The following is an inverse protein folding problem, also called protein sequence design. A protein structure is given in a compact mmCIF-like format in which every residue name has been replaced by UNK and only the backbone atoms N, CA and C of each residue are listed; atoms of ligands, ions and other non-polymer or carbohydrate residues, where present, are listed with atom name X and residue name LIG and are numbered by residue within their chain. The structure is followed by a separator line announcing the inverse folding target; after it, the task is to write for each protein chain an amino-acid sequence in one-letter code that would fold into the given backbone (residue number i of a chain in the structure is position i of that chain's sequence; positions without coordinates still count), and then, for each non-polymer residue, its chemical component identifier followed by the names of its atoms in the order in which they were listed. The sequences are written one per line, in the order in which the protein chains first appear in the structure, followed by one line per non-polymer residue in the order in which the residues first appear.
data_IF_961632869801
#
_entry.id   IF_961632869801
#
_cell.length_a   1.000
_cell.length_b   1.000
_cell.length_c   1.000
_cell.angle_alpha   90.00
_cell.angle_beta   90.00
_cell.angle_gamma   90.00
#
_symmetry.space_group_name_H-M   'P 1'
#
loop_
_entity.id
_entity.type
_entity.pdbx_description
1 polymer ?
#
# COMPACT_ATOMS: atom_id res chain seq x y z
N UNK A 1 8.60 -1.51 -12.78
CA UNK A 1 7.13 -1.28 -13.22
C UNK A 1 6.99 0.19 -13.90
N UNK A 2 7.34 1.20 -13.82
CA UNK A 2 7.25 2.04 -14.28
C UNK A 2 7.27 2.62 -15.80
N UNK A 3 8.66 1.55 -16.04
CA UNK A 3 8.55 1.67 -17.74
C UNK A 3 7.45 0.77 -18.81
N UNK A 4 6.73 -0.13 -17.68
CA UNK A 4 5.48 -1.31 -18.91
C UNK A 4 4.40 -0.21 -18.61
N UNK A 5 3.91 0.08 -17.28
CA UNK A 5 2.35 1.07 -17.43
C UNK A 5 2.52 2.36 -17.96
N UNK A 6 3.55 3.31 -17.55
CA UNK A 6 4.09 4.37 -18.14
C UNK A 6 2.92 5.98 -17.26
N UNK A 7 3.54 6.84 -17.01
CA UNK A 7 3.02 7.73 -16.06
C UNK A 7 1.75 8.24 -16.76
N UNK A 8 1.07 8.38 -18.26
CA UNK A 8 -0.33 8.79 -18.26
C UNK A 8 -1.50 7.77 -18.08
N UNK A 9 -1.11 6.64 -18.17
CA UNK A 9 -1.54 5.60 -18.20
C UNK A 9 -2.00 4.97 -16.67
N UNK A 10 -1.16 5.16 -15.49
CA UNK A 10 -1.09 4.38 -14.44
C UNK A 10 -2.16 5.30 -13.49
N UNK A 11 -2.80 6.59 -13.77
CA UNK A 11 -4.12 7.05 -12.89
C UNK A 11 -5.48 6.67 -13.31
N UNK A 12 -5.29 5.89 -14.48
CA UNK A 12 -7.10 5.24 -14.92
C UNK A 12 -7.27 4.01 -14.96
N UNK A 13 -5.65 3.06 -14.20
CA UNK A 13 -5.96 1.93 -13.77
C UNK A 13 -7.27 1.51 -13.02
N UNK A 14 -8.06 0.58 -12.81
CA UNK A 14 -8.76 0.59 -11.48
C UNK A 14 -8.39 -1.12 -11.40
N UNK A 15 -8.05 -1.90 -12.33
CA UNK A 15 -7.40 -3.47 -11.86
C UNK A 15 -6.50 -3.58 -12.01
N UNK A 16 -5.45 -4.57 -11.21
CA UNK A 16 -3.75 -4.49 -11.50
C UNK A 16 -3.63 -5.70 -10.88
N UNK A 17 -3.16 -6.53 -12.05
CA UNK A 17 -2.43 -8.16 -11.30
C UNK A 17 -0.93 -7.64 -11.28
N UNK A 18 -0.11 -7.99 -10.40
CA UNK A 18 1.26 -7.94 -10.54
C UNK A 18 2.17 -9.41 -10.09
N UNK A 19 3.39 -9.73 -10.64
CA UNK A 19 3.84 -11.19 -10.33
C UNK A 19 5.47 -10.53 -10.39
N UNK A 20 6.30 -11.55 -9.97
CA UNK A 20 7.50 -11.25 -9.67
C UNK A 20 7.70 -10.71 -8.43
N UNK A 21 9.50 -9.96 -8.26
CA UNK A 21 9.67 -9.18 -6.83
C UNK A 21 9.28 -7.76 -7.08
N UNK A 22 8.78 -7.16 -6.05
CA UNK A 22 7.99 -5.91 -5.86
C UNK A 22 8.95 -5.30 -4.43
N UNK A 23 9.28 -4.03 -4.92
CA UNK A 23 10.25 -3.17 -3.81
C UNK A 23 9.57 -2.05 -3.63
N UNK A 24 9.93 -1.59 -2.65
CA UNK A 24 9.14 0.00 -2.06
C UNK A 24 9.27 0.82 -3.13
N UNK A 25 9.55 0.91 -3.91
CA UNK A 25 9.80 1.62 -5.24
C UNK A 25 8.26 1.51 -6.14
N UNK A 26 7.96 0.05 -6.47
CA UNK A 26 6.78 -0.58 -7.10
C UNK A 26 5.64 -0.32 -5.83
N UNK A 27 6.03 -0.52 -4.62
CA UNK A 27 4.64 -0.40 -4.42
C UNK A 27 4.23 1.44 -4.27
N UNK A 28 5.25 2.88 -3.86
CA UNK A 28 4.90 3.69 -3.97
C UNK A 28 4.55 3.86 -5.39
N UNK A 29 4.52 3.18 -6.26
CA UNK A 29 3.74 3.51 -7.38
C UNK A 29 2.53 3.14 -7.47
N UNK A 30 2.49 1.98 -6.92
CA UNK A 30 1.02 1.25 -6.40
C UNK A 30 0.44 2.30 -6.21
N UNK A 31 0.64 2.93 -4.56
CA UNK A 31 0.18 3.68 -3.84
C UNK A 31 -0.37 5.29 -4.55
N UNK A 32 0.37 5.82 -5.92
CA UNK A 32 0.26 6.93 -6.72
C UNK A 32 -1.32 6.22 -7.61
N UNK A 33 -0.91 5.14 -8.05
CA UNK A 33 -2.36 4.67 -8.76
C UNK A 33 -3.91 4.40 -8.27
N UNK A 34 -3.47 4.69 -6.82
CA UNK A 34 -4.65 4.48 -6.12
C UNK A 34 -5.18 5.62 -5.02
N UNK A 35 -4.33 6.98 -6.06
CA UNK A 35 -5.16 8.20 -5.50
C UNK A 35 -4.71 8.80 -4.18
N UNK A 36 -3.96 7.99 -3.40
CA UNK A 36 -3.85 8.14 -1.93
C UNK A 36 -2.38 8.49 -1.23
N UNK A 37 -1.93 9.82 -2.37
CA UNK A 37 -0.32 10.16 -2.17
C UNK A 37 -0.63 11.22 -2.59
N UNK A 38 0.02 12.13 -1.66
CA UNK A 38 0.94 13.76 -1.66
C UNK A 38 2.11 13.27 -1.57
N UNK A 39 3.15 13.64 -2.89
CA UNK A 39 4.33 14.06 -2.71
C UNK A 39 4.81 14.89 -1.54
N UNK A 40 6.36 14.94 -1.62
CA UNK A 40 6.85 16.02 -0.48
C UNK A 40 6.30 17.97 -0.82
N UNK A 41 5.94 17.65 -2.18
CA UNK A 41 5.73 19.20 -2.61
C UNK A 41 4.45 19.30 -2.58
N UNK A 42 3.36 18.62 -1.95
CA UNK A 42 1.87 18.07 -1.74
C UNK A 42 1.12 18.01 -3.19
N UNK A 43 1.88 17.36 -3.93
CA UNK A 43 0.56 17.10 -5.48
C UNK A 43 -0.09 16.00 -5.14
N UNK A 44 -1.42 15.93 -5.02
CA UNK A 44 -2.62 14.61 -5.03
C UNK A 44 -2.36 14.31 -6.00
N UNK A 45 -1.92 12.51 -6.27
CA UNK A 45 -2.57 11.97 -7.10
C UNK A 45 -4.10 11.33 -7.57
N UNK A 46 -4.48 11.39 -8.51
CA UNK A 46 -6.19 11.09 -8.83
C UNK A 46 -6.14 9.98 -9.26
N UNK A 47 -5.69 9.08 -8.93
CA UNK A 47 -5.59 7.12 -9.23
C UNK A 47 -7.00 6.92 -9.01
N UNK A 48 -7.10 5.91 -9.56
CA UNK A 48 -8.38 5.08 -9.77
C UNK A 48 -8.07 3.28 -9.31
N UNK A 49 -7.21 3.19 -8.93
CA UNK A 49 -6.96 1.64 -8.34
C UNK A 49 -7.64 1.53 -7.18
N UNK A 50 -8.80 0.01 -7.35
CA UNK A 50 -9.95 -0.33 -6.71
C UNK A 50 -8.53 -1.95 -6.19
N UNK A 51 -8.67 -2.41 -7.41
CA UNK A 51 -8.51 -4.08 -6.98
C UNK A 51 -7.11 -4.23 -7.32
N UNK A 52 -6.75 -4.97 -6.48
CA UNK A 52 -4.75 -5.10 -7.01
C UNK A 52 -5.02 -6.59 -6.37
N UNK A 53 -4.25 -7.54 -7.51
CA UNK A 53 -3.94 -8.88 -7.01
C UNK A 53 -2.22 -8.81 -7.10
N UNK A 54 -1.50 -9.17 -5.86
CA UNK A 54 -0.35 -9.36 -5.61
C UNK A 54 -0.01 -10.71 -5.31
N UNK A 55 -0.66 -11.64 -5.53
CA UNK A 55 -0.73 -13.07 -5.04
C UNK A 55 0.32 -13.94 -6.09
N UNK A 56 0.52 -13.83 -7.26
CA UNK A 56 1.82 -13.94 -7.50
C UNK A 56 3.40 -13.28 -7.50
N UNK A 57 3.00 -11.99 -6.47
CA UNK A 57 4.53 -11.62 -6.29
C UNK A 57 4.88 -11.80 -4.87
N UNK A 58 6.05 -11.55 -4.89
CA UNK A 58 6.99 -11.36 -3.93
C UNK A 58 7.83 -9.80 -3.46
N UNK A 59 7.35 -9.78 -2.27
CA UNK A 59 8.04 -8.84 -1.49
C UNK A 59 9.23 -8.62 -1.40
N UNK A 60 10.38 -7.33 -1.36
CA UNK A 60 11.59 -7.46 -1.32
C UNK A 60 11.55 -6.35 -0.72
N UNK A 61 12.88 -6.33 0.39
CA UNK A 61 13.91 -4.83 0.73
C UNK A 61 15.49 -4.93 0.20
N UNK A 62 15.01 -4.76 -1.58
CA UNK A 62 16.38 -4.57 -2.09
C UNK A 62 17.43 -3.44 -1.89
N UNK A 63 16.64 -2.51 -1.51
CA UNK A 63 17.06 -1.60 -1.36
C UNK A 63 17.39 -0.66 -0.04
N UNK A 64 16.87 -1.36 1.12
CA UNK A 64 16.81 -0.95 2.20
C UNK A 64 16.05 0.10 2.67
N UNK A 65 14.87 0.35 1.87
CA UNK A 65 14.52 1.85 1.74
C UNK A 65 13.28 1.83 2.09
N UNK A 66 13.10 3.30 2.97
CA UNK A 66 11.99 3.24 3.54
C UNK A 66 11.32 5.02 3.17
N UNK A 67 9.99 5.07 2.86
CA UNK A 67 8.92 6.09 2.59
C UNK A 67 8.09 6.54 3.88
N UNK A 68 8.40 8.10 3.99
CA UNK A 68 7.27 8.51 4.90
C UNK A 68 6.03 8.41 3.81
N UNK A 69 4.57 8.15 4.27
CA UNK A 69 3.62 7.84 3.70
C UNK A 69 2.42 8.78 4.81
N UNK A 70 1.64 9.92 4.53
CA UNK A 70 0.85 10.56 4.79
C UNK A 70 -0.72 10.44 4.89
N UNK A 71 -1.81 10.50 5.28
CA UNK A 71 -2.71 10.65 5.04
C UNK A 71 -3.01 11.36 4.21
N UNK A 72 -4.35 11.38 3.40
CA UNK A 72 -5.47 11.96 2.40
C UNK A 72 -5.19 13.55 2.19
N UNK A 73 -5.36 13.62 3.77
CA UNK A 73 -5.82 15.77 3.64
C UNK A 73 -5.39 15.56 5.12
N UNK A 74 -4.15 16.31 5.21
CA UNK A 74 -3.68 16.90 6.59
C UNK A 74 -4.81 17.90 7.26
N UNK A 75 -5.53 18.46 6.31
CA UNK A 75 -6.58 19.62 6.69
C UNK A 75 -7.87 18.71 7.46
N UNK A 76 -8.17 17.47 7.63
CA UNK A 76 -9.23 16.83 7.69
C UNK A 76 -9.13 16.30 9.27
N UNK A 77 -7.58 16.90 9.51
CA UNK A 77 -6.75 16.58 10.93
C UNK A 77 -7.09 17.61 11.85
N UNK A 78 -7.37 18.89 11.47
CA UNK A 78 -7.04 20.03 12.58
C UNK A 78 -7.25 19.90 14.18
N UNK A 79 -5.56 19.92 14.23
CA UNK A 79 -5.35 19.84 16.05
C UNK A 79 -4.74 18.30 16.58
N UNK A 80 -4.43 17.27 15.64
CA UNK A 80 -3.64 16.30 15.94
C UNK A 80 -2.91 15.91 15.17
N UNK A 81 -1.49 16.09 15.40
CA UNK A 81 -0.22 15.12 14.18
C UNK A 81 -0.72 13.87 14.43
N UNK A 82 -1.26 13.67 13.39
CA UNK A 82 -1.18 12.06 12.45
C UNK A 82 0.24 11.61 11.83
N UNK A 83 0.29 11.11 12.93
CA UNK A 83 2.03 10.74 12.84
C UNK A 83 1.98 10.02 11.06
N UNK A 84 2.93 10.48 10.25
CA UNK A 84 3.18 10.03 9.01
C UNK A 84 3.70 8.27 9.53
N UNK A 85 3.44 7.64 8.48
CA UNK A 85 3.83 6.46 9.34
C UNK A 85 4.91 6.36 8.28
N UNK A 86 6.19 5.69 8.51
CA UNK A 86 7.24 4.88 7.66
C UNK A 86 6.41 3.85 7.19
N UNK A 87 6.48 3.44 5.67
CA UNK A 87 6.53 2.45 5.11
C UNK A 87 7.49 2.06 4.36
N UNK A 88 7.77 0.52 5.05
CA UNK A 88 8.88 0.01 3.97
C UNK A 88 8.72 -1.72 4.74
N UNK A 89 9.21 -2.78 3.81
CA UNK A 89 9.52 -4.18 3.51
C UNK A 89 10.68 -4.18 4.45
N UNK A 90 10.55 -5.21 5.35
CA UNK A 90 11.36 -5.33 6.52
C UNK A 90 12.19 -6.84 5.69
N UNK A 91 13.27 -7.48 6.07
CA UNK A 91 14.17 -8.32 5.57
C UNK A 91 13.87 -9.78 5.28
N UNK A 92 12.87 -10.14 6.19
CA UNK A 92 11.47 -11.12 5.71
C UNK A 92 10.52 -11.05 5.22
N UNK A 93 10.67 -9.69 3.66
CA UNK A 93 9.23 -9.38 2.97
C UNK A 93 7.97 -9.34 4.26
N UNK A 94 8.52 -8.70 5.09
CA UNK A 94 7.15 -7.97 5.90
C UNK A 94 6.39 -6.98 5.28
N UNK A 95 5.59 -6.51 4.95
CA UNK A 95 4.42 -5.30 4.62
C UNK A 95 4.82 -4.25 5.86
N UNK A 96 5.38 -3.84 6.21
CA UNK A 96 5.22 -2.60 7.27
C UNK A 96 4.67 -1.11 6.73
N UNK A 97 3.44 -1.15 7.10
CA UNK A 97 2.51 0.24 6.63
C UNK A 97 2.41 0.46 4.79
N UNK A 98 3.11 -0.17 4.22
CA UNK A 98 2.79 -0.34 2.95
C UNK A 98 1.80 -0.07 2.24
N UNK A 99 0.47 -0.31 2.74
CA UNK A 99 -1.27 -0.44 2.03
C UNK A 99 -1.52 0.73 2.87
N UNK A 100 -1.40 1.28 4.18
CA UNK A 100 -1.98 2.36 5.12
C UNK A 100 -2.20 3.30 4.06
N UNK A 101 -3.91 4.23 4.37
CA UNK A 101 -4.60 4.95 3.75
C UNK A 101 -5.00 4.78 2.20
N UNK A 102 -4.90 3.65 1.81
CA UNK A 102 -5.71 3.20 0.89
C UNK A 102 -6.94 3.29 0.71
N UNK A 103 -7.84 4.76 0.76
CA UNK A 103 -9.00 5.02 1.25
C UNK A 103 -9.74 4.35 0.31
N UNK A 104 -9.64 4.17 -0.93
CA UNK A 104 -10.55 3.95 -2.13
C UNK A 104 -10.47 2.51 -2.99
N UNK A 105 -9.47 1.83 -1.96
CA UNK A 105 -8.89 0.35 -2.14
C UNK A 105 -9.93 -0.55 -1.69
N UNK A 106 -10.34 -1.06 -2.85
CA UNK A 106 -11.68 -2.25 -2.75
C UNK A 106 -11.24 -3.26 -2.34
N UNK A 107 -10.56 -4.16 -2.92
CA UNK A 107 -9.88 -5.60 -2.98
C UNK A 107 -8.30 -5.69 -2.88
N UNK A 108 -7.67 -6.16 -2.11
CA UNK A 108 -6.35 -6.72 -2.42
C UNK A 108 -5.93 -8.30 -2.17
N UNK A 109 -5.37 -8.60 -3.43
CA UNK A 109 -4.73 -10.33 -3.33
C UNK A 109 -3.58 -10.11 -2.86
N UNK A 110 -3.42 -10.62 -1.20
CA UNK A 110 -1.83 -10.68 -0.95
C UNK A 110 -0.60 -11.88 -1.25
N UNK A 111 0.53 -11.49 -1.44
CA UNK A 111 1.37 -12.76 -2.00
C UNK A 111 0.96 -13.85 -1.12
N UNK A 112 1.06 -14.91 -1.80
CA UNK A 112 0.55 -16.47 -1.54
C UNK A 112 1.63 -16.97 -0.43
N UNK A 113 2.44 -16.41 -0.66
CA UNK A 113 3.62 -16.98 0.50
C UNK A 113 4.22 -16.07 1.49
N UNK A 114 3.33 -14.89 1.58
CA UNK A 114 3.95 -13.99 2.52
C UNK A 114 3.84 -14.78 3.98
N UNK A 115 4.35 -14.51 5.21
CA UNK A 115 4.92 -14.98 5.96
C UNK A 115 4.20 -13.79 7.84
N UNK A 116 3.84 -12.58 7.07
CA UNK A 116 3.31 -12.02 8.00
C UNK A 116 2.95 -10.73 7.32
N UNK A 117 1.78 -9.86 8.14
CA UNK A 117 1.71 -8.52 7.98
C UNK A 117 2.50 -7.59 9.05
N UNK A 118 2.91 -7.02 9.02
CA UNK A 118 3.37 -5.89 9.82
C UNK A 118 2.39 -4.82 10.64
N UNK A 119 2.75 -3.65 10.92
CA UNK A 119 2.37 -3.41 12.02
C UNK A 119 1.86 -2.01 10.99
N UNK A 120 0.46 -1.45 11.24
CA UNK A 120 -0.33 -0.43 10.56
C UNK A 120 -0.43 -1.00 8.94
N UNK A 121 -0.34 -2.27 8.78
CA UNK A 121 -0.12 -2.83 7.20
C UNK A 121 -1.53 -1.89 6.67
N UNK A 122 -2.74 -1.92 6.94
CA UNK A 122 -3.82 -1.49 5.81
C UNK A 122 -4.43 -0.53 6.95
N UNK A 123 -3.97 -0.32 7.86
CA UNK A 123 -4.55 1.13 8.66
C UNK A 123 -5.05 2.33 7.37
N UNK A 124 -6.35 2.81 8.43
CA UNK A 124 -7.23 3.49 7.35
C UNK A 124 -7.87 2.95 6.31
N UNK A 125 -7.69 1.88 5.63
CA UNK A 125 -7.99 1.60 4.29
C UNK A 125 -9.85 1.52 4.57
N UNK A 126 -10.27 2.33 4.32
CA UNK A 126 -11.84 2.74 4.86
C UNK A 126 -12.46 1.95 3.76
N UNK A 127 -12.66 1.91 2.36
CA UNK A 127 -12.88 1.20 1.09
C UNK A 127 -13.42 -0.19 1.53
N UNK A 128 -12.11 -0.58 2.20
CA UNK A 128 -11.33 -2.43 2.05
C UNK A 128 -12.77 -3.28 1.95
N UNK A 129 -13.35 -3.71 1.56
CA UNK A 129 -14.42 -4.55 1.14
C UNK A 129 -13.91 -6.26 1.38
N UNK A 130 -12.59 -6.34 0.63
CA UNK A 130 -12.23 -7.98 0.45
C UNK A 130 -10.79 -8.01 0.50
N UNK A 131 -10.41 -8.40 1.47
CA UNK A 131 -8.84 -9.18 1.65
C UNK A 131 -8.75 -10.34 1.89
N UNK A 132 -7.90 -10.98 0.77
CA UNK A 132 -7.28 -12.27 0.87
C UNK A 132 -5.99 -12.34 1.45
N UNK A 133 -6.26 -12.83 2.89
CA UNK A 133 -5.03 -13.44 3.50
C UNK A 133 -4.50 -14.50 3.65
N UNK A 134 -3.51 -14.76 3.13
CA UNK A 134 -3.19 -16.19 2.49
C UNK A 134 -2.96 -17.11 3.81
N UNK A 135 -2.55 -18.59 3.62
CA UNK A 135 -2.78 -19.68 4.68
C UNK A 135 -1.34 -19.90 5.63
N UNK A 136 -0.21 -19.35 5.11
CA UNK A 136 0.97 -19.02 5.16
C UNK A 136 1.49 -18.19 5.94
N UNK A 137 0.04 -16.95 6.18
CA UNK A 137 0.81 -15.78 7.27
C UNK A 137 0.31 -16.36 8.92
N UNK A 138 1.53 -16.39 9.74
CA UNK A 138 1.45 -16.37 10.79
C UNK A 138 1.54 -15.36 12.05
N UNK A 139 1.33 -14.31 11.52
CA UNK A 139 1.65 -13.21 12.19
C UNK A 139 1.21 -11.72 11.42
N UNK A 140 0.33 -11.31 12.73
CA UNK A 140 -0.57 -9.55 12.04
C UNK A 140 0.29 -8.93 12.99
N UNK A 141 0.36 -7.80 12.33
CA UNK A 141 1.28 -6.56 13.54
C UNK A 141 0.48 -5.94 14.04
N UNK A 142 0.43 -5.00 15.09
CA UNK A 142 -0.32 -3.72 15.60
C UNK A 142 -1.07 -3.04 14.55
N UNK A 143 -2.08 -2.56 14.90
CA UNK A 143 -3.10 -1.92 14.10
C UNK A 143 -2.99 -2.15 13.05
N UNK A 144 -3.01 -3.44 12.51
CA UNK A 144 -2.89 -3.65 10.87
C UNK A 144 -4.11 -3.44 9.80
N UNK A 145 -5.40 -3.65 10.73
CA UNK A 145 -6.50 -3.20 10.31
C UNK A 145 -7.09 -2.25 11.42
N UNK A 146 -6.46 -1.04 11.37
CA UNK A 146 -7.59 -0.37 12.02
C UNK A 146 -8.27 0.92 11.21
N UNK A 147 -9.10 0.93 11.51
CA UNK A 147 -10.28 1.35 10.39
C UNK A 147 -10.55 1.22 9.22
N UNK A 148 -10.46 -0.06 9.05
CA UNK A 148 -11.31 -0.57 7.73
C UNK A 148 -12.61 -0.66 7.71
N UNK A 149 -13.21 0.23 7.96
CA UNK A 149 -14.58 -0.06 7.93
C UNK A 149 -15.57 0.01 6.59
#
# INVERSE_FOLDING_TARGET
MHERIGNNKKLKIECLRLTGMLNIDDIQFIREMAGCYYDTKGHKYDGHLRYLDISGATLTNTDNKEVSIYPRDPSEYEGTPWPSAEAYINDKGTPVAIFAYLYDMEEIVLPAKLKSIGDDAFIFCRSLKSINIPESVQKIGLSAFYFCI
#
